data_IF_228362213180
#
_entry.id   IF_228362213180
#
_cell.length_a   1.000
_cell.length_b   1.000
_cell.length_c   1.000
_cell.angle_alpha   90.00
_cell.angle_beta   90.00
_cell.angle_gamma   90.00
#
_symmetry.space_group_name_H-M   'P 1'
#
loop_
_entity.id
_entity.type
_entity.pdbx_description
1 polymer ?
#
# COMPACT_ATOMS: atom_id res chain seq x y z
N UNK A 1 9.66 -1.20 -23.63
CA UNK A 1 8.07 -0.48 -23.21
C UNK A 1 9.52 0.25 -22.11
N UNK A 2 9.40 1.75 -22.70
CA UNK A 2 9.75 3.05 -22.43
C UNK A 2 9.04 3.69 -20.86
N UNK A 3 9.18 3.52 -19.84
CA UNK A 3 8.49 4.53 -18.40
C UNK A 3 8.26 5.66 -18.91
N UNK A 4 7.25 6.47 -19.05
CA UNK A 4 7.20 7.62 -19.08
C UNK A 4 8.34 8.72 -18.55
N UNK A 5 8.50 9.84 -19.04
CA UNK A 5 9.49 10.78 -17.95
C UNK A 5 9.26 10.90 -16.72
N UNK A 6 8.14 11.40 -16.63
CA UNK A 6 7.49 11.86 -15.14
C UNK A 6 6.98 10.85 -14.26
N UNK A 7 6.59 9.57 -14.71
CA UNK A 7 6.58 8.55 -13.99
C UNK A 7 8.03 7.84 -13.12
N UNK A 8 9.09 7.90 -14.64
CA UNK A 8 10.31 7.84 -14.10
C UNK A 8 11.38 8.68 -12.74
N UNK A 9 10.86 9.80 -13.15
CA UNK A 9 10.96 10.88 -11.96
C UNK A 9 10.39 10.95 -10.55
N UNK A 10 8.76 10.45 -10.69
CA UNK A 10 7.96 10.77 -9.57
C UNK A 10 8.33 9.28 -8.48
N UNK A 11 8.96 8.04 -9.51
CA UNK A 11 9.15 7.15 -8.67
C UNK A 11 10.96 7.21 -8.18
N UNK A 12 11.54 7.98 -8.24
CA UNK A 12 12.93 7.92 -8.33
C UNK A 12 12.91 8.91 -6.79
N UNK A 13 11.75 9.84 -6.32
CA UNK A 13 11.86 10.72 -5.79
C UNK A 13 11.28 9.89 -4.61
N UNK A 14 10.58 8.41 -4.31
CA UNK A 14 10.41 8.23 -3.33
C UNK A 14 10.80 6.27 -3.56
N UNK A 15 11.88 6.78 -2.71
CA UNK A 15 12.59 5.30 -2.17
C UNK A 15 12.05 4.15 -1.91
N UNK A 16 10.66 4.04 -1.31
CA UNK A 16 10.11 3.25 -0.83
C UNK A 16 9.28 2.43 -2.07
N UNK A 17 8.71 3.03 -3.16
CA UNK A 17 7.93 2.89 -4.27
C UNK A 17 9.45 1.77 -5.17
N UNK A 18 10.58 2.57 -5.24
CA UNK A 18 11.46 2.12 -6.24
C UNK A 18 12.29 0.34 -5.11
N UNK A 19 12.10 0.46 -3.88
CA UNK A 19 12.59 -0.49 -3.02
C UNK A 19 11.75 -1.73 -3.20
N UNK A 20 10.71 -1.44 -3.22
CA UNK A 20 8.93 -2.45 -3.88
C UNK A 20 9.54 -2.68 -4.99
N UNK A 21 9.27 -1.93 -6.22
CA UNK A 21 9.53 -2.41 -7.23
C UNK A 21 10.65 -3.40 -7.42
N UNK A 22 11.89 -3.21 -7.03
CA UNK A 22 12.98 -3.40 -6.49
C UNK A 22 12.80 -5.28 -5.82
N UNK A 23 12.51 -5.33 -5.26
CA UNK A 23 11.44 -6.34 -4.26
C UNK A 23 10.97 -7.31 -5.22
N UNK A 24 10.03 -6.76 -5.70
CA UNK A 24 9.29 -7.51 -6.38
C UNK A 24 9.05 -7.86 -7.63
N UNK A 25 10.34 -6.88 -8.41
CA UNK A 25 10.38 -7.07 -9.92
C UNK A 25 9.00 -6.70 -10.95
N UNK A 26 9.21 -7.62 -11.66
CA UNK A 26 7.95 -7.57 -12.71
C UNK A 26 6.72 -7.95 -11.75
N UNK A 27 6.61 -8.04 -11.46
CA UNK A 27 5.27 -8.41 -10.65
C UNK A 27 4.73 -7.40 -9.50
N UNK A 28 5.46 -6.21 -9.32
CA UNK A 28 4.58 -5.20 -8.57
C UNK A 28 4.91 -4.15 -9.61
N UNK A 29 3.10 -4.46 -10.55
CA UNK A 29 2.90 -3.75 -12.10
C UNK A 29 2.35 -2.29 -10.41
N UNK A 30 2.72 -1.15 -11.75
CA UNK A 30 2.10 0.23 -10.88
C UNK A 30 1.72 0.77 -11.97
N UNK A 31 0.18 1.04 -11.19
CA UNK A 31 -0.27 2.16 -12.16
C UNK A 31 -0.41 3.71 -12.02
N UNK A 32 -0.30 4.24 -13.58
CA UNK A 32 -0.59 5.16 -12.92
C UNK A 32 -1.40 6.79 -13.80
N UNK A 33 -2.09 7.35 -13.36
CA UNK A 33 -2.79 7.90 -15.16
C UNK A 33 -2.59 9.36 -14.37
N UNK A 34 -2.76 10.24 -14.84
CA UNK A 34 -3.42 11.91 -14.70
C UNK A 34 -4.29 12.38 -14.67
N UNK A 35 -4.81 12.47 -13.41
CA UNK A 35 -6.39 13.48 -13.07
C UNK A 35 -6.26 14.81 -12.80
N UNK A 36 -7.17 15.44 -13.15
CA UNK A 36 -7.06 17.18 -13.37
C UNK A 36 -5.47 17.99 -13.72
N UNK A 37 -4.56 17.12 -14.37
CA UNK A 37 -3.41 17.35 -14.84
C UNK A 37 -2.17 16.90 -13.65
N UNK A 38 -2.57 16.26 -12.70
CA UNK A 38 -1.49 16.06 -11.49
C UNK A 38 -1.84 14.32 -11.46
N UNK A 39 -0.56 14.03 -11.48
CA UNK A 39 0.06 12.50 -11.84
C UNK A 39 -0.38 11.72 -10.01
N UNK A 40 -1.11 10.49 -10.51
CA UNK A 40 -1.77 9.55 -9.23
C UNK A 40 -0.78 8.41 -10.27
N UNK A 41 0.17 7.77 -8.91
CA UNK A 41 -0.02 6.62 -9.05
C UNK A 41 -0.14 5.25 -8.11
N UNK A 42 -0.09 4.16 -8.39
CA UNK A 42 -0.58 3.01 -7.52
C UNK A 42 0.03 2.29 -7.86
N UNK A 43 0.27 0.80 -6.67
CA UNK A 43 0.12 -0.48 -7.08
C UNK A 43 -0.38 -0.93 -7.37
N UNK A 44 -0.64 -1.79 -8.60
CA UNK A 44 -1.73 -3.06 -8.48
C UNK A 44 -1.94 -4.31 -7.47
N UNK A 45 -2.74 -4.66 -7.67
CA UNK A 45 -3.01 -6.20 -6.84
C UNK A 45 -2.36 -5.84 -5.24
N UNK A 46 -2.94 -5.04 -4.89
CA UNK A 46 -2.09 -4.36 -3.42
C UNK A 46 -2.66 -5.88 -2.24
N UNK A 47 -3.39 -6.53 -2.85
CA UNK A 47 -3.76 -7.65 -1.50
C UNK A 47 -2.94 -8.79 -1.79
N UNK A 48 -1.95 -8.74 -3.34
CA UNK A 48 -0.75 -9.93 -3.09
C UNK A 48 0.26 -9.21 -2.62
N UNK A 49 0.53 -7.61 -2.67
CA UNK A 49 1.66 -6.99 -1.66
C UNK A 49 1.60 -7.31 0.00
N UNK A 50 0.19 -7.49 -0.16
CA UNK A 50 0.11 -7.11 1.64
C UNK A 50 0.20 -8.25 1.87
N UNK A 51 -0.33 -9.82 1.79
CA UNK A 51 0.18 -10.85 1.70
C UNK A 51 1.29 -11.05 2.06
N UNK A 52 2.56 -10.52 0.60
CA UNK A 52 3.64 -10.83 1.00
C UNK A 52 4.22 -10.26 2.40
N UNK A 53 3.84 -9.00 2.93
CA UNK A 53 4.44 -8.35 3.79
C UNK A 53 4.14 -9.13 5.16
N UNK A 54 2.74 -9.16 5.20
CA UNK A 54 2.17 -10.41 6.64
C UNK A 54 3.45 -11.56 6.33
N UNK A 55 3.35 -11.99 5.08
CA UNK A 55 4.11 -13.70 5.15
C UNK A 55 5.40 -13.06 5.89
N UNK A 56 6.31 -12.12 5.67
CA UNK A 56 7.69 -11.36 6.25
C UNK A 56 7.63 -10.82 8.01
N UNK A 57 6.11 -10.27 7.97
CA UNK A 57 6.24 -9.99 9.76
C UNK A 57 5.97 -11.68 10.25
N UNK A 58 5.38 -12.48 9.94
CA UNK A 58 5.05 -13.60 10.52
C UNK A 58 6.20 -14.44 10.23
N UNK A 59 7.08 -14.39 9.36
CA UNK A 59 8.74 -15.15 9.07
C UNK A 59 9.56 -14.41 10.40
N UNK A 60 9.61 -13.11 10.52
CA UNK A 60 10.27 -12.16 11.84
C UNK A 60 9.65 -12.11 13.11
N UNK A 61 8.82 -13.01 13.35
CA UNK A 61 7.62 -12.81 14.05
C UNK A 61 7.37 -11.77 15.04
N UNK A 62 7.16 -11.08 14.22
CA UNK A 62 6.24 -9.67 14.54
C UNK A 62 4.83 -9.84 14.24
N UNK A 63 4.48 -10.38 13.31
CA UNK A 63 2.76 -10.56 13.16
C UNK A 63 2.14 -11.11 14.32
N UNK A 64 1.01 -10.80 15.29
CA UNK A 64 0.37 -11.27 16.17
C UNK A 64 -0.89 -11.46 15.37
N UNK A 65 -0.95 -12.53 15.89
CA UNK A 65 -2.35 -13.69 15.90
C UNK A 65 -2.79 -13.94 16.54
N UNK A 66 -2.36 -14.10 18.08
CA UNK A 66 -2.83 -14.33 19.10
C UNK A 66 -3.73 -13.17 19.84
N UNK A 67 -4.49 -13.13 20.43
CA UNK A 67 -5.04 -12.62 21.49
C UNK A 67 -5.74 -11.00 21.38
N UNK A 68 -5.82 -9.93 20.97
CA UNK A 68 -6.79 -8.73 21.26
C UNK A 68 -7.13 -8.54 19.88
N UNK A 69 -6.51 -9.73 18.65
CA UNK A 69 -7.01 -9.32 17.45
C UNK A 69 -8.04 -10.91 17.00
N UNK A 70 -8.08 -11.74 17.76
CA UNK A 70 -8.49 -13.00 17.24
C UNK A 70 -7.89 -13.50 15.71
N UNK A 71 -8.90 -14.32 15.34
CA UNK A 71 -8.25 -14.61 13.88
C UNK A 71 -8.94 -14.09 12.88
N UNK A 72 -8.26 -12.57 13.05
CA UNK A 72 -8.55 -11.56 11.74
C UNK A 72 -7.40 -10.59 11.85
N UNK A 73 -6.83 -10.60 10.59
CA UNK A 73 -6.24 -9.48 10.29
C UNK A 73 -6.68 -8.14 9.82
N UNK A 74 -5.93 -7.23 10.82
CA UNK A 74 -6.53 -5.75 10.50
C UNK A 74 -5.60 -4.89 10.08
N UNK A 75 -6.19 -3.90 9.16
CA UNK A 75 -5.61 -3.24 7.83
C UNK A 75 -6.03 -1.80 8.56
N UNK A 76 -5.62 -1.04 8.35
CA UNK A 76 -6.53 0.17 8.16
C UNK A 76 -5.37 1.02 6.78
N UNK A 77 -6.16 1.95 6.87
CA UNK A 77 -5.46 3.48 5.97
C UNK A 77 -5.35 4.88 6.54
N UNK A 78 -4.15 5.00 6.08
CA UNK A 78 -3.39 6.02 6.28
C UNK A 78 -2.77 7.22 5.23
N UNK A 79 -2.87 8.76 5.51
CA UNK A 79 -2.41 9.15 4.73
C UNK A 79 -0.96 10.20 4.82
N UNK A 80 0.08 10.33 4.57
CA UNK A 80 0.86 11.65 5.09
C UNK A 80 0.98 12.33 3.62
N UNK A 81 0.68 13.62 4.03
CA UNK A 81 0.96 15.13 3.45
C UNK A 81 2.18 15.47 3.41
N UNK A 82 3.27 15.49 2.23
CA UNK A 82 4.44 16.37 2.61
C UNK A 82 4.65 16.88 1.22
N UNK A 83 5.11 18.43 1.34
CA UNK A 83 5.29 19.12 0.59
C UNK A 83 3.95 19.38 -0.43
N UNK A 84 4.18 18.92 -1.91
CA UNK A 84 3.48 19.01 -2.56
C UNK A 84 2.92 17.62 -3.65
N UNK A 85 2.82 16.46 -2.77
CA UNK A 85 2.64 15.40 -2.41
C UNK A 85 2.10 14.11 -1.47
N UNK A 86 1.03 13.46 -1.69
CA UNK A 86 0.27 12.79 -0.72
C UNK A 86 0.35 11.35 -1.07
N UNK A 87 1.05 10.44 0.24
CA UNK A 87 1.14 9.48 0.40
C UNK A 87 0.16 8.30 0.72
N UNK A 88 -0.60 7.60 0.41
CA UNK A 88 -1.52 6.60 0.98
C UNK A 88 -0.68 5.44 1.20
N UNK A 89 -1.12 4.87 2.56
CA UNK A 89 -0.32 3.37 3.01
C UNK A 89 -1.53 2.91 3.55
N UNK A 90 -1.68 1.39 3.50
CA UNK A 90 -1.93 0.26 3.85
C UNK A 90 -0.68 -0.06 5.29
N UNK A 91 -1.38 0.21 6.66
CA UNK A 91 -0.87 -0.23 7.62
C UNK A 91 -1.48 -2.09 8.14
N UNK A 92 -0.68 -2.71 8.64
CA UNK A 92 -0.73 -3.70 9.29
C UNK A 92 -1.10 -3.33 10.74
N UNK A 93 -2.10 -3.90 11.28
CA UNK A 93 -2.30 -3.28 13.47
C UNK A 93 -2.01 -4.60 13.93
N UNK A 94 -2.17 -5.87 13.68
CA UNK A 94 -1.49 -6.96 14.30
C UNK A 94 0.32 -7.35 14.37
N UNK A 95 0.47 -6.37 15.16
CA UNK A 95 2.45 -5.46 15.57
C UNK A 95 2.44 -5.16 16.77
N UNK A 96 3.21 -5.30 17.23
CA UNK A 96 3.11 -4.35 18.65
C UNK A 96 3.41 -2.70 18.40
N UNK A 97 4.02 -2.35 17.62
CA UNK A 97 3.91 -0.90 17.11
C UNK A 97 3.52 -0.37 15.46
N UNK A 98 2.53 0.30 15.66
CA UNK A 98 1.72 0.26 14.38
C UNK A 98 2.12 1.31 13.32
N UNK A 99 3.25 2.28 14.18
CA UNK A 99 3.84 3.22 13.62
C UNK A 99 5.01 2.76 12.87
N UNK A 100 5.30 2.17 12.39
CA UNK A 100 6.79 1.45 12.01
C UNK A 100 6.61 1.31 10.18
N UNK A 101 7.85 1.33 9.36
CA UNK A 101 7.76 1.14 7.78
C UNK A 101 7.58 -0.33 7.67
N UNK A 102 8.21 -1.14 8.85
CA UNK A 102 7.81 -2.89 8.66
C UNK A 102 6.68 -3.60 8.32
N UNK A 103 5.67 -2.43 9.26
CA UNK A 103 4.16 -2.96 9.09
C UNK A 103 3.16 -1.45 8.38
N UNK A 104 3.95 -0.19 7.79
CA UNK A 104 3.42 0.16 6.78
C UNK A 104 3.65 -0.39 5.44
N UNK A 105 2.70 -0.06 4.52
CA UNK A 105 2.82 -0.35 2.88
C UNK A 105 2.43 0.95 2.18
N UNK A 106 3.01 1.69 1.53
CA UNK A 106 2.50 2.59 0.49
C UNK A 106 1.70 1.62 -0.80
N UNK A 107 0.16 2.12 -0.80
CA UNK A 107 -0.47 1.77 -2.02
C UNK A 107 -0.55 2.70 -3.06
N UNK A 108 -0.74 4.27 -2.70
CA UNK A 108 -0.99 5.06 -3.56
C UNK A 108 -0.15 6.50 -3.21
N UNK A 109 0.08 7.45 -4.11
CA UNK A 109 0.72 8.35 -4.26
C UNK A 109 0.29 9.04 -5.00
N UNK A 110 0.13 10.42 -4.82
CA UNK A 110 -0.29 11.54 -6.01
C UNK A 110 0.62 13.06 -5.44
N UNK A 111 0.33 13.93 -6.48
CA UNK A 111 0.45 15.29 -6.49
C UNK A 111 -1.01 15.97 -5.96
N UNK A 112 -0.69 16.79 -4.61
CA UNK A 112 -1.42 17.62 -4.36
C UNK A 112 -1.69 17.25 -2.96
N UNK A 113 -3.10 17.84 -2.49
CA UNK A 113 -2.81 17.97 -1.05
C UNK A 113 -3.89 16.81 -0.63
N UNK A 114 -3.92 16.70 0.67
CA UNK A 114 -5.00 15.21 1.25
C UNK A 114 -6.46 15.94 0.94
N UNK A 115 -6.90 16.69 0.29
CA UNK A 115 -8.28 17.41 0.63
C UNK A 115 -9.17 16.06 -0.24
N UNK A 116 -10.69 16.25 0.28
CA UNK A 116 -11.68 15.61 -0.31
C UNK A 116 -11.60 15.59 -1.59
N UNK A 117 -11.31 16.66 -2.71
CA UNK A 117 -11.08 16.65 -4.22
C UNK A 117 -10.24 15.74 -4.49
N UNK A 118 -9.54 15.72 -4.18
CA UNK A 118 -8.42 15.04 -5.13
C UNK A 118 -8.44 13.79 -4.26
N UNK A 119 -8.81 13.08 -3.40
CA UNK A 119 -8.89 12.10 -2.65
C UNK A 119 -10.52 11.05 -3.22
N UNK A 120 -11.29 12.01 -3.75
CA UNK A 120 -12.09 11.05 -4.73
C UNK A 120 -11.42 10.48 -5.80
N UNK A 121 -10.55 11.06 -6.49
CA UNK A 121 -10.21 10.36 -7.32
C UNK A 121 -9.55 9.02 -7.26
N UNK A 122 -8.74 9.28 -6.15
CA UNK A 122 -7.85 7.65 -5.30
C UNK A 122 -8.96 7.16 -4.76
N UNK A 123 -10.19 7.30 -4.73
CA UNK A 123 -10.92 6.66 -4.33
C UNK A 123 -11.27 5.40 -5.08
N UNK A 124 -11.46 5.81 -6.29
CA UNK A 124 -12.75 4.56 -7.31
C UNK A 124 -10.89 3.33 -7.05
N UNK A 125 -9.38 4.15 -7.78
CA UNK A 125 -8.76 3.02 -7.82
C UNK A 125 -8.10 2.24 -6.23
N UNK A 126 -8.30 3.29 -5.30
CA UNK A 126 -8.32 2.24 -3.75
C UNK A 126 -9.24 1.32 -3.32
N UNK A 127 -10.89 1.47 -3.84
CA UNK A 127 -11.22 0.53 -3.33
C UNK A 127 -11.37 -0.85 -3.98
N UNK A 128 -11.15 -0.79 -5.57
CA UNK A 128 -10.62 -1.38 -6.41
C UNK A 128 -9.50 -2.21 -5.72
N UNK A 129 -8.30 -2.04 -5.44
CA UNK A 129 -7.66 -2.79 -5.07
C UNK A 129 -7.27 -3.13 -3.90
N UNK A 130 -8.35 -2.58 -2.82
CA UNK A 130 -8.04 -2.51 -1.69
C UNK A 130 -9.58 -3.73 -0.94
N UNK A 131 -10.39 -4.01 -1.62
CA UNK A 131 -11.95 -4.23 -1.52
C UNK A 131 -11.61 -6.12 -1.78
N UNK A 132 -11.08 -6.58 -0.73
CA UNK A 132 -10.47 -7.96 -0.50
C UNK A 132 -11.46 -8.41 1.17
N UNK A 133 -12.02 -9.74 1.16
CA UNK A 133 -12.22 -10.17 2.63
C UNK A 133 -11.56 -10.82 3.38
N UNK A 134 -10.47 -11.32 2.81
CA UNK A 134 -9.62 -12.14 3.21
C UNK A 134 -8.08 -11.81 2.40
N UNK A 135 -6.99 -12.32 3.30
CA UNK A 135 -5.42 -12.83 2.93
C UNK A 135 -5.09 -13.43 3.47
N UNK A 136 -3.83 -13.95 2.61
CA UNK A 136 -3.21 -15.37 2.61
C UNK A 136 -1.95 -14.59 3.73
N UNK A 137 -1.08 -15.72 4.88
CA UNK A 137 -0.07 -15.83 5.59
C UNK A 137 0.62 -16.93 5.47
N UNK A 138 1.43 -17.10 4.56
CA UNK A 138 1.59 -18.54 3.88
C UNK A 138 0.58 -19.11 3.09
N UNK A 139 0.37 -20.75 3.68
CA UNK A 139 -0.67 -21.13 3.06
C UNK A 139 -2.13 -21.44 4.12
N UNK A 140 -2.01 -20.46 5.22
CA UNK A 140 -3.44 -19.97 5.87
C UNK A 140 -3.77 -18.68 5.34
N UNK A 141 -5.24 -18.91 5.76
CA UNK A 141 -6.33 -17.92 4.71
C UNK A 141 -6.94 -17.57 6.14
N UNK A 142 -7.03 -15.60 6.36
CA UNK A 142 -7.42 -14.89 7.07
C UNK A 142 -8.33 -13.81 6.84
N UNK A 143 -9.57 -13.84 7.54
CA UNK A 143 -10.40 -12.97 7.27
C UNK A 143 -9.76 -11.22 7.62
N UNK A 144 -10.15 -9.98 6.80
CA UNK A 144 -9.76 -8.90 7.14
C UNK A 144 -10.61 -8.55 7.82
N UNK A 145 -10.08 -7.39 8.36
CA UNK A 145 -10.95 -6.37 9.48
C UNK A 145 -10.14 -4.62 8.96
N UNK A 146 -11.39 -4.29 8.10
CA UNK A 146 -10.45 -2.98 7.75
C UNK A 146 -11.06 -1.71 8.82
#
# INVERSE_FOLDING_TARGET
MQLPKDRSRFLASNHEVEDLAKKFGSELDIGAIYSQGKPILWIKNAKKVIEFRLLRLHQSKQLQLDGKYGEKIFLFLVGDKGGSSTKIAVGIANVSSINSYENLIMVALFQGDDNYENMVALKEILFEQLNFPSVRVGDEEFSTKW
#
